data_IF_910315680042
#
_entry.id   IF_910315680042
#
_cell.length_a   1.000
_cell.length_b   1.000
_cell.length_c   1.000
_cell.angle_alpha   90.00
_cell.angle_beta   90.00
_cell.angle_gamma   90.00
#
_symmetry.space_group_name_H-M   'P 1'
#
loop_
_entity.id
_entity.type
_entity.pdbx_description
1 polymer ?
#
# COMPACT_ATOMS: atom_id res chain seq x y z
N UNK A 1 -9.07 -12.06 3.04
CA UNK A 1 -9.56 -10.60 3.91
C UNK A 1 -10.94 -9.71 2.75
N UNK A 2 -11.27 -8.63 4.22
CA UNK A 2 -12.61 -7.95 3.80
C UNK A 2 -12.35 -6.91 3.20
N UNK A 3 -13.32 -6.06 2.48
CA UNK A 3 -12.82 -4.89 1.92
C UNK A 3 -12.31 -4.01 3.27
N UNK A 4 -11.60 -2.91 2.61
CA UNK A 4 -10.95 -2.10 3.47
C UNK A 4 -11.07 -0.72 3.53
N UNK A 5 -11.67 0.44 4.46
CA UNK A 5 -11.93 1.48 4.27
C UNK A 5 -10.70 2.37 3.99
N UNK A 6 -10.73 3.34 3.61
CA UNK A 6 -10.23 4.74 2.80
C UNK A 6 -8.89 4.70 4.09
N UNK A 7 -9.62 4.79 5.51
CA UNK A 7 -8.69 5.27 6.55
C UNK A 7 -7.78 3.86 6.83
N UNK A 8 -8.45 2.87 6.58
CA UNK A 8 -7.20 1.61 6.81
C UNK A 8 -6.70 1.48 5.87
N UNK A 9 -6.49 1.57 4.54
CA UNK A 9 -5.73 1.79 3.96
C UNK A 9 -4.54 2.87 3.87
N UNK A 10 -5.09 3.97 4.31
CA UNK A 10 -3.95 5.07 4.93
C UNK A 10 -3.38 4.71 6.35
N UNK A 11 -3.39 4.15 6.82
CA UNK A 11 -3.10 3.93 7.87
C UNK A 11 -2.18 2.56 7.58
N UNK A 12 -2.15 1.88 6.59
CA UNK A 12 -1.21 1.03 6.49
C UNK A 12 -0.23 1.34 5.71
N UNK A 13 -0.73 2.06 4.70
CA UNK A 13 0.79 2.84 4.14
C UNK A 13 1.26 3.54 4.44
N UNK A 14 0.81 4.61 5.22
CA UNK A 14 1.97 5.26 6.44
C UNK A 14 2.48 4.37 7.51
N UNK A 15 2.36 3.24 8.11
CA UNK A 15 2.76 2.74 8.89
C UNK A 15 1.83 1.96 9.89
N UNK A 16 1.59 2.46 9.84
CA UNK A 16 0.59 2.64 11.25
C UNK A 16 0.14 1.48 11.70
N UNK A 17 -0.51 0.74 10.80
CA UNK A 17 -0.93 -1.03 10.89
C UNK A 17 0.07 -1.49 10.14
N UNK A 18 1.00 -2.56 10.11
CA UNK A 18 2.07 -3.28 10.02
C UNK A 18 1.65 -4.44 9.65
N UNK A 19 0.70 -5.19 10.15
CA UNK A 19 0.78 -6.39 10.42
C UNK A 19 -0.89 -6.96 9.94
N UNK A 20 -0.98 -8.17 9.00
CA UNK A 20 -2.67 -8.00 8.48
C UNK A 20 -3.63 -8.92 9.75
N UNK A 21 -3.04 -9.33 11.02
CA UNK A 21 -3.35 -9.52 12.74
C UNK A 21 -4.60 -8.54 12.74
N UNK A 22 -3.65 -7.16 12.48
CA UNK A 22 -4.70 -6.04 13.05
C UNK A 22 -5.85 -5.75 12.21
N UNK A 23 -5.92 -6.20 11.05
CA UNK A 23 -7.21 -6.40 10.08
C UNK A 23 -8.33 -7.49 10.38
N UNK A 24 -7.98 -8.41 11.46
CA UNK A 24 -8.47 -9.49 11.53
C UNK A 24 -8.12 -10.37 10.27
N UNK A 25 -6.62 -10.27 9.75
CA UNK A 25 -6.13 -11.33 8.83
C UNK A 25 -5.21 -12.06 9.26
N UNK A 26 -4.56 -12.56 8.83
CA UNK A 26 -3.53 -13.86 9.18
C UNK A 26 -2.29 -12.74 10.25
N UNK A 27 -1.24 -13.53 10.89
CA UNK A 27 -0.13 -12.72 11.80
C UNK A 27 0.88 -13.36 10.66
N UNK A 28 0.98 -12.20 9.72
CA UNK A 28 1.96 -11.97 8.80
C UNK A 28 1.73 -10.10 8.84
N UNK A 29 2.95 -9.68 8.10
CA UNK A 29 3.64 -8.40 7.97
C UNK A 29 3.14 -7.99 6.85
N UNK A 30 2.53 -6.82 6.90
CA UNK A 30 2.15 -6.07 5.17
C UNK A 30 3.11 -5.62 4.41
N UNK A 31 3.05 -6.26 3.43
CA UNK A 31 4.21 -5.95 2.29
C UNK A 31 3.89 -4.88 1.45
N UNK A 32 4.30 -3.69 1.35
CA UNK A 32 3.76 -2.55 0.54
C UNK A 32 4.66 -2.04 -0.16
N UNK A 33 3.86 -2.50 -1.82
CA UNK A 33 4.50 -1.64 -3.06
C UNK A 33 3.75 -0.20 -3.45
N UNK A 34 4.47 0.80 -3.41
CA UNK A 34 4.34 1.51 -3.94
C UNK A 34 4.81 2.54 -5.38
N UNK A 35 4.29 3.48 -6.31
CA UNK A 35 4.57 3.94 -7.63
C UNK A 35 6.09 4.83 -7.32
N UNK A 36 6.45 5.03 -7.81
CA UNK A 36 7.64 6.30 -7.88
C UNK A 36 7.41 7.09 -7.66
N UNK A 37 8.02 8.27 -6.80
CA UNK A 37 7.30 9.86 -6.64
C UNK A 37 7.70 10.84 -7.66
N UNK A 38 7.87 10.21 -8.80
CA UNK A 38 7.44 10.95 -9.85
C UNK A 38 5.66 10.90 -10.39
N UNK A 39 5.57 9.98 -10.49
CA UNK A 39 4.40 8.89 -10.96
C UNK A 39 2.41 10.03 -10.09
N UNK A 40 2.17 9.92 -11.20
CA UNK A 40 0.63 11.18 -11.12
C UNK A 40 0.33 10.32 -10.67
N UNK A 41 -0.09 8.66 -10.33
CA UNK A 41 -0.83 7.85 -10.02
C UNK A 41 -0.27 7.84 -8.01
N UNK A 42 1.43 8.18 -8.02
CA UNK A 42 1.61 8.74 -6.62
C UNK A 42 1.30 9.66 -5.72
N UNK A 43 1.21 10.82 -6.87
CA UNK A 43 0.57 11.63 -5.92
C UNK A 43 -1.04 11.81 -6.01
N UNK A 44 -1.24 11.17 -6.48
CA UNK A 44 -2.43 11.29 -6.64
C UNK A 44 -3.62 10.43 -5.42
N UNK A 45 -2.74 9.02 -4.91
CA UNK A 45 -2.66 8.24 -3.83
C UNK A 45 -2.38 9.05 -2.63
N UNK A 46 -1.13 9.98 -2.84
CA UNK A 46 -0.57 10.85 -1.64
C UNK A 46 -1.56 11.71 -0.55
N UNK A 47 -2.05 12.38 -1.95
CA UNK A 47 -2.75 13.70 -1.85
C UNK A 47 -4.44 13.00 -1.52
N UNK A 48 -5.19 12.09 -2.15
CA UNK A 48 -6.41 11.73 -1.88
C UNK A 48 -6.64 10.37 -0.66
N UNK A 49 -5.40 9.91 -0.77
CA UNK A 49 -5.67 8.68 0.56
C UNK A 49 -4.93 9.03 1.62
N UNK A 50 -3.72 9.19 1.38
CA UNK A 50 -2.62 9.59 3.04
C UNK A 50 -3.01 10.98 3.32
N UNK A 51 -3.83 11.90 2.56
CA UNK A 51 -3.89 13.43 2.79
C UNK A 51 -2.32 13.97 3.39
N UNK A 52 -1.64 13.66 2.29
CA UNK A 52 -0.47 14.86 2.31
C UNK A 52 0.68 13.64 3.28
N UNK A 53 0.01 12.85 4.18
CA UNK A 53 1.60 12.26 4.84
C UNK A 53 2.15 11.62 3.92
N UNK A 54 3.06 11.21 4.78
CA UNK A 54 4.41 10.14 4.03
C UNK A 54 4.04 8.54 4.05
N UNK A 55 4.75 8.33 3.02
CA UNK A 55 4.34 6.66 2.91
C UNK A 55 5.40 6.13 3.84
N UNK A 56 5.41 4.78 4.41
CA UNK A 56 6.23 3.81 5.92
C UNK A 56 7.52 3.63 4.93
N UNK A 57 8.19 3.86 5.71
CA UNK A 57 9.33 3.81 5.51
C UNK A 57 10.02 1.92 4.54
N UNK A 58 9.33 1.33 4.48
CA UNK A 58 8.68 -0.20 4.45
C UNK A 58 8.47 -0.14 3.03
N UNK A 59 7.83 0.80 2.70
CA UNK A 59 7.16 0.36 1.33
C UNK A 59 8.46 0.43 0.01
N UNK A 60 8.19 -0.53 -0.57
CA UNK A 60 8.74 -0.39 -1.78
C UNK A 60 8.24 -0.35 -3.20
N UNK A 61 9.42 0.66 -3.80
CA UNK A 61 8.96 1.21 -5.21
C UNK A 61 9.10 0.83 -5.93
N UNK A 62 7.99 0.74 -6.95
CA UNK A 62 8.30 -0.19 -8.21
C UNK A 62 8.04 0.90 -9.33
N UNK A 63 8.57 0.84 -10.49
CA UNK A 63 8.50 1.73 -11.22
C UNK A 63 7.04 1.87 -12.50
N UNK A 64 6.05 0.83 -12.31
CA UNK A 64 5.05 0.71 -13.27
C UNK A 64 3.60 -0.08 -11.98
N UNK A 65 2.88 0.39 -12.72
CA UNK A 65 1.11 -0.34 -12.28
C UNK A 65 1.15 -1.84 -12.70
N UNK A 66 1.93 -2.37 -13.95
CA UNK A 66 1.96 -3.46 -14.42
C UNK A 66 2.69 -4.62 -13.11
N UNK A 67 4.02 -3.61 -12.95
CA UNK A 67 4.50 -4.46 -11.85
C UNK A 67 4.21 -4.66 -10.48
N UNK A 68 3.53 -3.29 -9.94
CA UNK A 68 2.54 -3.28 -9.16
C UNK A 68 1.74 -4.68 -8.65
N UNK A 69 0.87 -4.87 -9.90
CA UNK A 69 -0.03 -5.38 -9.74
C UNK A 69 0.19 -7.12 -9.73
N UNK A 70 1.42 -7.11 -10.89
CA UNK A 70 2.08 -8.64 -10.72
C UNK A 70 3.44 -9.16 -9.29
N UNK A 71 3.43 -8.08 -8.73
CA UNK A 71 3.89 -8.19 -7.42
C UNK A 71 2.91 -8.47 -6.21
N UNK A 72 1.72 -7.45 -6.56
CA UNK A 72 0.72 -8.42 -5.19
C UNK A 72 -0.08 -9.26 -5.65
N UNK A 73 0.21 -9.42 -6.90
CA UNK A 73 -0.55 -10.91 -7.21
C UNK A 73 0.31 -12.41 -6.96
N UNK A 74 1.68 -12.14 -6.87
CA UNK A 74 2.74 -12.82 -6.33
C UNK A 74 2.55 -13.34 -4.88
N UNK A 75 2.33 -12.45 -3.92
CA UNK A 75 2.30 -12.10 -2.31
C UNK A 75 0.98 -12.00 -1.90
N UNK A 76 0.05 -13.24 -1.12
CA UNK A 76 -0.15 -13.17 -0.57
C UNK A 76 -0.46 -11.91 0.59
N UNK A 77 0.44 -11.40 1.16
CA UNK A 77 0.95 -10.53 1.86
C UNK A 77 1.41 -9.01 1.60
N UNK A 78 1.07 -9.07 0.25
CA UNK A 78 1.53 -7.50 -0.41
C UNK A 78 0.16 -6.75 -0.45
N UNK A 79 0.32 -5.75 -0.39
CA UNK A 79 -0.58 -4.73 -1.28
C UNK A 79 -0.07 -3.60 -1.71
N UNK A 80 -0.62 -2.96 -2.47
CA UNK A 80 -0.33 -1.89 -3.36
C UNK A 80 -1.50 -1.48 -4.03
N UNK A 81 -1.21 -0.17 -4.69
CA UNK A 81 -1.92 0.21 -5.77
C UNK A 81 -1.58 0.73 -6.95
N UNK A 82 -2.78 1.46 -7.82
CA UNK A 82 -1.46 1.66 -9.24
C UNK A 82 -3.11 2.46 -9.61
N UNK A 83 -2.57 3.02 -11.22
CA UNK A 83 -4.08 3.58 -11.93
C UNK A 83 -3.66 3.45 -13.46
#
# INVERSE_FOLDING_TARGET
>A
LQELSLAEVADIFTGKIKNWKELGGDDAPIILYSRENNSGTYEFFKEQVLRGRDFAATAQTLSGTAQVLQSVANDKRAIGYGG
#
